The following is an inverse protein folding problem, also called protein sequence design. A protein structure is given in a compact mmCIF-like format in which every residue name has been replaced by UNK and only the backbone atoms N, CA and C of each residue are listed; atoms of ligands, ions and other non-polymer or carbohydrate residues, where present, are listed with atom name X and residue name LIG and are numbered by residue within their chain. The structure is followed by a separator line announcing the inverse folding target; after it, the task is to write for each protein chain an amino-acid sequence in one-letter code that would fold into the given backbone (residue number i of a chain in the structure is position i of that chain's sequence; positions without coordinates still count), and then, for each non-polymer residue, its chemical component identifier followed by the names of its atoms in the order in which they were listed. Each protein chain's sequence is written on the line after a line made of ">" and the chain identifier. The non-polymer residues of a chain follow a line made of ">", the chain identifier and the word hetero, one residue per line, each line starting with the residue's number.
data_IF_521655517163
#
_entry.id   IF_521655517163
#
_cell.length_a   1.000
_cell.length_b   1.000
_cell.length_c   1.000
_cell.angle_alpha   90.00
_cell.angle_beta   90.00
_cell.angle_gamma   90.00
#
_symmetry.space_group_name_H-M   'P 1'
#
loop_
_entity.id
_entity.type
_entity.pdbx_description
1 polymer ?
#
# COMPACT_ATOMS: atom_id res chain seq x y z
N UNK A 1 8.08 29.64 64.38
CA UNK A 1 8.51 28.50 63.64
C UNK A 1 7.61 27.75 62.23
N UNK A 2 7.42 28.02 61.45
CA UNK A 2 6.55 27.39 60.67
C UNK A 2 6.95 26.58 59.37
N UNK A 3 7.31 25.19 59.40
CA UNK A 3 7.80 25.02 58.33
C UNK A 3 6.65 24.42 57.36
N UNK A 4 7.05 25.46 55.95
CA UNK A 4 6.28 25.00 54.60
C UNK A 4 6.84 23.61 54.27
N UNK A 5 5.99 22.33 53.66
CA UNK A 5 6.32 21.98 52.90
C UNK A 5 5.81 21.96 51.64
N UNK A 6 6.41 22.14 50.95
CA UNK A 6 6.80 22.11 49.46
C UNK A 6 6.30 21.20 48.59
N UNK A 7 5.16 20.73 48.30
CA UNK A 7 4.76 19.32 47.14
C UNK A 7 4.96 19.72 45.89
N UNK A 8 6.27 18.86 45.44
CA UNK A 8 6.62 19.12 44.38
C UNK A 8 5.54 17.98 43.51
N UNK A 9 4.47 18.44 42.63
CA UNK A 9 3.64 17.68 41.41
C UNK A 9 4.74 17.13 40.54
N UNK A 10 5.16 16.46 40.47
CA UNK A 10 5.77 15.83 39.08
C UNK A 10 4.93 15.71 38.36
N UNK A 11 4.19 16.15 37.15
CA UNK A 11 3.82 15.91 35.91
C UNK A 11 4.36 15.19 35.38
N UNK A 12 4.11 13.15 35.08
CA UNK A 12 4.28 12.49 34.45
C UNK A 12 3.46 13.01 33.41
N UNK A 13 3.83 13.47 32.30
CA UNK A 13 3.56 13.44 30.73
C UNK A 13 3.38 12.13 30.10
N UNK A 14 2.50 11.55 30.38
CA UNK A 14 2.54 9.95 29.81
C UNK A 14 2.42 10.63 28.28
N UNK A 15 3.55 10.43 27.64
CA UNK A 15 3.27 9.74 26.52
C UNK A 15 2.13 9.26 25.88
N UNK A 16 0.90 9.43 25.56
CA UNK A 16 0.11 8.44 25.00
C UNK A 16 0.80 8.43 23.22
N UNK A 17 1.40 7.32 23.91
CA UNK A 17 1.64 6.69 22.66
C UNK A 17 -0.19 6.20 21.89
N UNK A 18 -0.59 6.96 21.01
CA UNK A 18 -2.30 6.59 20.87
C UNK A 18 -1.96 5.10 20.09
N UNK A 19 -2.50 4.48 20.08
CA UNK A 19 -2.84 3.08 19.77
C UNK A 19 -3.06 3.51 17.88
N UNK A 20 -1.99 3.10 17.23
CA UNK A 20 -2.40 3.68 15.92
C UNK A 20 -3.39 2.61 15.16
N UNK A 21 -4.58 2.98 14.95
CA UNK A 21 -5.48 1.75 14.47
C UNK A 21 -4.59 1.42 12.36
N UNK A 22 -4.00 0.85 12.99
CA UNK A 22 -3.37 0.50 11.80
C UNK A 22 -4.40 -0.55 11.03
N UNK A 23 -5.24 -0.25 10.31
CA UNK A 23 -6.07 -1.31 9.41
C UNK A 23 -6.05 -1.19 7.96
N UNK A 24 -4.67 -1.12 7.77
CA UNK A 24 -3.72 -1.55 5.89
C UNK A 24 -4.68 -2.71 5.47
N UNK A 25 -4.54 -2.62 4.03
CA UNK A 25 -5.11 -3.72 3.38
C UNK A 25 -4.95 -4.07 1.95
N UNK A 26 -3.64 -4.96 1.99
CA UNK A 26 -2.75 -5.60 0.35
C UNK A 26 -3.65 -5.99 -0.34
N UNK A 27 -3.93 -6.29 -1.51
CA UNK A 27 -4.25 -7.47 -2.69
C UNK A 27 -3.05 -7.44 -3.98
N UNK A 28 -2.28 -8.70 -4.03
CA UNK A 28 -1.68 -8.87 -5.03
C UNK A 28 -2.49 -9.74 -6.14
N UNK A 29 -2.36 -9.61 -7.73
CA UNK A 29 -3.07 -10.67 -8.40
C UNK A 29 -1.88 -11.02 -9.15
N UNK A 30 -1.29 -12.26 -9.42
CA UNK A 30 -0.02 -12.83 -10.29
C UNK A 30 -0.63 -12.56 -11.94
N UNK A 31 0.20 -12.01 -12.61
CA UNK A 31 -0.12 -12.04 -14.02
C UNK A 31 -1.05 -12.85 -14.98
N UNK A 32 -0.80 -14.02 -14.49
CA UNK A 32 -1.46 -15.31 -14.76
C UNK A 32 -2.93 -15.58 -14.18
N UNK A 33 -3.29 -14.94 -13.42
CA UNK A 33 -4.48 -14.78 -12.74
C UNK A 33 -5.43 -13.84 -12.70
N UNK A 34 -4.70 -12.69 -13.32
CA UNK A 34 -5.43 -11.16 -14.02
C UNK A 34 -5.89 -11.47 -15.36
N UNK A 35 -6.75 -10.91 -15.37
CA UNK A 35 -8.11 -10.79 -17.22
C UNK A 35 -6.75 -10.36 -18.10
N UNK A 36 -5.94 -9.51 -17.96
CA UNK A 36 -5.35 -9.14 -19.49
C UNK A 36 -3.87 -9.26 -19.49
N UNK A 37 -2.80 -10.06 -18.30
CA UNK A 37 -1.41 -11.09 -18.52
C UNK A 37 -1.06 -10.20 -17.78
N UNK A 38 -1.51 -8.86 -16.69
CA UNK A 38 -0.59 -8.09 -16.18
C UNK A 38 -0.72 -8.40 -13.99
N UNK A 39 0.12 -7.98 -13.94
CA UNK A 39 0.61 -8.22 -12.50
C UNK A 39 -0.38 -7.00 -11.77
N UNK A 40 -0.98 -7.35 -10.63
CA UNK A 40 -1.82 -5.97 -10.22
C UNK A 40 -1.56 -6.12 -8.73
N UNK A 41 -1.49 -4.88 -8.20
CA UNK A 41 -1.29 -4.97 -6.48
C UNK A 41 -2.22 -3.32 -6.30
N UNK A 42 -2.99 -3.60 -5.43
CA UNK A 42 -3.74 -2.67 -4.55
C UNK A 42 -3.49 -2.54 -2.98
N UNK A 43 -3.39 -1.59 -2.38
CA UNK A 43 -2.79 -1.29 -1.33
C UNK A 43 -4.63 -0.08 -0.50
N UNK A 44 -4.90 -0.33 0.51
CA UNK A 44 -5.58 0.66 1.42
C UNK A 44 -4.19 1.48 2.24
N UNK A 45 -4.05 2.59 2.46
CA UNK A 45 -3.73 3.01 3.49
C UNK A 45 -4.67 3.85 4.72
N UNK A 46 -4.75 3.09 5.82
CA UNK A 46 -4.88 3.48 6.85
C UNK A 46 -4.80 4.05 8.30
N UNK A 47 -4.94 5.54 8.42
CA UNK A 47 -4.16 6.66 9.58
C UNK A 47 -5.33 7.53 9.64
N UNK A 48 -6.66 7.35 10.14
CA UNK A 48 -7.37 8.59 10.26
C UNK A 48 -8.20 9.45 9.22
N UNK A 49 -8.79 9.79 9.22
CA UNK A 49 -9.35 10.18 7.31
C UNK A 49 -9.06 11.82 7.40
N UNK A 50 -8.50 12.61 8.10
CA UNK A 50 -8.23 14.19 8.35
C UNK A 50 -6.73 14.10 7.68
N UNK A 51 -5.68 13.05 7.31
CA UNK A 51 -4.92 13.20 6.61
C UNK A 51 -4.68 13.97 5.35
N UNK A 52 -3.35 14.94 4.98
CA UNK A 52 -3.80 15.11 3.24
C UNK A 52 -2.66 14.15 2.48
N UNK A 53 -3.01 13.90 1.49
CA UNK A 53 -2.31 12.97 0.59
C UNK A 53 -1.51 14.08 -0.16
N UNK A 54 -0.70 14.22 -0.28
CA UNK A 54 0.64 14.13 -1.58
C UNK A 54 0.84 13.20 -2.37
N UNK A 55 0.48 13.90 -3.86
CA UNK A 55 0.73 13.03 -4.70
C UNK A 55 2.64 13.94 -5.32
N UNK A 56 3.32 13.28 -5.69
CA UNK A 56 4.77 13.41 -6.27
C UNK A 56 5.25 12.65 -7.31
N UNK A 57 5.30 13.38 -8.50
CA UNK A 57 5.69 12.69 -9.84
C UNK A 57 7.36 13.49 -9.98
N UNK A 58 8.18 12.79 -10.16
CA UNK A 58 9.48 12.95 -10.92
C UNK A 58 9.57 12.08 -12.29
N UNK A 59 10.81 12.63 -12.98
CA UNK A 59 11.28 11.41 -13.87
C UNK A 59 11.72 10.33 -13.26
N UNK A 60 12.25 10.31 -12.11
CA UNK A 60 13.18 8.79 -11.36
C UNK A 60 11.37 8.47 -10.90
N UNK A 61 10.71 8.51 -10.09
CA UNK A 61 9.30 7.87 -9.15
C UNK A 61 8.20 8.92 -9.16
N UNK A 62 7.16 8.24 -9.13
CA UNK A 62 5.39 8.91 -8.88
C UNK A 62 5.33 8.41 -7.12
N UNK A 63 4.66 8.95 -6.12
CA UNK A 63 4.81 8.91 -4.90
C UNK A 63 4.02 9.36 -4.15
N UNK A 64 3.36 8.71 -3.30
CA UNK A 64 1.85 8.99 -2.18
C UNK A 64 2.41 9.07 -1.19
N UNK A 65 2.11 10.25 -0.44
CA UNK A 65 2.51 10.48 0.92
C UNK A 65 1.43 10.77 2.08
N UNK A 66 1.89 10.79 3.39
CA UNK A 66 1.29 11.76 4.33
C UNK A 66 1.97 12.71 4.71
N UNK A 67 1.65 13.81 4.79
CA UNK A 67 2.76 15.27 5.54
C UNK A 67 2.79 14.68 6.90
N UNK A 68 4.00 14.99 7.49
CA UNK A 68 4.05 14.67 8.90
C UNK A 68 3.72 13.24 9.63
N UNK A 69 3.73 12.95 8.47
CA UNK A 69 4.02 10.98 8.96
C UNK A 69 5.63 10.44 8.44
N UNK A 70 6.38 9.92 9.74
CA UNK A 70 7.07 8.74 9.35
C UNK A 70 7.84 7.43 7.92
N UNK A 71 6.07 7.97 7.50
CA UNK A 71 5.98 6.42 6.15
C UNK A 71 5.58 6.94 5.14
N UNK A 72 6.32 6.99 4.41
CA UNK A 72 5.97 7.33 2.61
C UNK A 72 4.67 5.98 2.24
N UNK A 73 3.85 6.58 1.89
CA UNK A 73 2.75 5.27 2.02
C UNK A 73 2.95 4.86 0.40
N UNK A 74 2.98 5.08 -0.75
CA UNK A 74 3.47 3.86 -2.14
C UNK A 74 4.09 4.79 -3.00
N UNK A 75 5.34 3.88 -3.55
CA UNK A 75 6.09 4.33 -4.70
C UNK A 75 5.68 3.63 -6.21
N UNK A 76 5.68 4.25 -7.33
CA UNK A 76 6.25 3.36 -8.32
C UNK A 76 7.45 4.29 -9.27
N UNK A 77 8.49 3.33 -9.22
CA UNK A 77 9.75 3.58 -10.22
C UNK A 77 9.70 3.77 -11.57
N UNK A 78 10.28 4.56 -11.98
CA UNK A 78 10.86 4.68 -13.90
C UNK A 78 10.95 3.36 -14.23
N UNK A 79 11.31 1.99 -13.71
CA UNK A 79 11.24 0.91 -14.09
C UNK A 79 10.00 -0.10 -13.96
N UNK A 80 9.12 0.67 -13.31
CA UNK A 80 7.91 0.01 -13.04
C UNK A 80 8.05 -0.97 -11.37
N UNK A 81 8.55 -0.68 -10.66
CA UNK A 81 8.71 -1.02 -9.50
C UNK A 81 7.99 -0.81 -8.84
N UNK A 82 7.17 -1.35 -7.92
CA UNK A 82 6.13 -0.52 -6.71
C UNK A 82 6.32 -1.46 -5.39
N UNK A 83 5.98 -0.39 -4.00
CA UNK A 83 6.56 -0.57 -3.24
C UNK A 83 5.20 -0.18 -2.07
N UNK A 84 4.54 -0.66 -1.33
CA UNK A 84 3.73 -0.23 -0.37
C UNK A 84 3.66 -1.10 1.40
N UNK A 85 3.30 -1.02 2.34
CA UNK A 85 3.56 -1.93 3.19
C UNK A 85 2.40 -1.68 4.56
N UNK A 86 2.11 -2.80 5.19
CA UNK A 86 1.12 -3.00 5.98
C UNK A 86 2.11 -3.00 7.38
N UNK A 87 1.46 -2.42 8.52
CA UNK A 87 1.87 -2.77 9.59
C UNK A 87 1.53 -4.13 9.82
N UNK A 88 2.05 -4.89 10.76
CA UNK A 88 2.23 -6.24 10.98
C UNK A 88 3.20 -6.45 12.37
N UNK A 89 2.57 -6.26 13.49
CA UNK A 89 2.97 -6.19 14.90
C UNK A 89 4.18 -7.47 15.23
N UNK A 90 4.86 -7.91 15.60
CA UNK A 90 6.02 -8.56 16.08
C UNK A 90 5.84 -9.20 17.21
N UNK A 91 5.98 -10.62 17.50
CA UNK A 91 6.28 -10.94 19.00
C UNK A 91 7.24 -10.38 19.98
N UNK A 92 8.32 -10.06 19.20
CA UNK A 92 9.78 -9.57 19.54
C UNK A 92 9.37 -7.83 19.80
N UNK A 93 9.89 -7.35 20.88
CA UNK A 93 10.09 -5.58 20.85
C UNK A 93 11.61 -5.42 21.01
N UNK A 94 12.53 -6.44 20.78
CA UNK A 94 14.01 -6.36 21.24
C UNK A 94 14.84 -5.62 19.96
N UNK A 95 15.10 -4.86 19.99
CA UNK A 95 15.78 -3.64 18.80
C UNK A 95 16.67 -4.00 18.17
N UNK A 96 17.47 -4.73 18.85
CA UNK A 96 18.71 -5.05 17.90
C UNK A 96 19.41 -4.27 16.66
N UNK A 97 19.65 -3.14 17.00
CA UNK A 97 19.26 -1.87 15.75
C UNK A 97 20.79 -1.80 15.75
N UNK A 98 21.58 -1.26 14.41
CA UNK A 98 22.49 -0.42 14.18
C UNK A 98 21.99 0.66 13.70
N UNK A 99 22.68 1.86 13.45
CA UNK A 99 23.05 2.86 13.23
C UNK A 99 21.33 3.98 13.43
N UNK A 100 20.83 3.45 14.52
CA UNK A 100 19.67 3.45 14.57
C UNK A 100 18.45 2.70 13.95
N UNK A 101 18.64 1.90 13.22
CA UNK A 101 17.81 1.06 12.57
C UNK A 101 17.14 2.03 10.95
N UNK A 102 16.41 1.13 10.55
CA UNK A 102 15.33 1.43 9.32
C UNK A 102 13.81 1.67 9.16
N UNK A 103 13.23 2.19 9.13
CA UNK A 103 11.71 2.33 8.61
C UNK A 103 11.15 2.83 7.47
N UNK A 104 10.54 3.92 7.43
CA UNK A 104 10.32 4.18 6.02
C UNK A 104 11.41 4.66 5.04
N UNK A 105 12.79 4.70 5.40
CA UNK A 105 13.76 5.25 4.16
C UNK A 105 14.09 3.40 3.44
N UNK A 106 13.01 2.54 3.92
CA UNK A 106 13.54 1.14 3.45
C UNK A 106 12.50 1.73 2.07
N UNK A 107 11.43 2.39 2.02
CA UNK A 107 10.55 2.09 0.67
C UNK A 107 11.06 3.36 -0.36
N UNK A 108 11.53 4.02 0.23
CA UNK A 108 12.08 5.44 -0.55
C UNK A 108 13.69 4.52 -0.74
N UNK A 109 14.54 3.61 -0.21
CA UNK A 109 15.44 3.05 -1.14
C UNK A 109 15.53 1.79 -2.27
N UNK A 110 13.89 1.57 -1.61
CA UNK A 110 13.50 0.82 -3.07
C UNK A 110 13.01 1.44 -4.32
N UNK A 111 12.24 2.98 -4.42
CA UNK A 111 11.78 3.58 -5.34
C UNK A 111 13.34 4.30 -6.10
N UNK A 112 14.45 4.32 -5.38
CA UNK A 112 15.41 4.97 -6.01
C UNK A 112 16.32 3.69 -6.38
N UNK A 113 16.37 2.43 -5.87
CA UNK A 113 17.57 1.55 -6.40
C UNK A 113 16.92 0.69 -7.34
N UNK A 114 16.16 -0.38 -6.95
CA UNK A 114 15.46 -1.46 -7.43
C UNK A 114 14.76 -1.21 -8.94
N UNK A 115 15.44 -2.04 -9.45
CA UNK A 115 14.94 -2.11 -11.03
C UNK A 115 14.36 -3.21 -11.13
N UNK A 116 13.83 -4.14 -10.64
CA UNK A 116 12.94 -5.44 -10.23
C UNK A 116 12.48 -5.29 -8.98
N UNK A 117 11.14 -6.55 -9.30
CA UNK A 117 10.48 -6.16 -7.71
C UNK A 117 11.52 -7.58 -6.78
N UNK A 118 12.36 -8.58 -7.75
CA UNK A 118 13.45 -9.32 -6.88
C UNK A 118 14.20 -8.34 -6.20
N UNK A 119 15.37 -7.73 -7.15
CA UNK A 119 16.21 -6.34 -6.21
C UNK A 119 15.57 -6.05 -4.94
N UNK A 120 14.11 -5.51 -4.97
CA UNK A 120 13.67 -4.46 -4.12
C UNK A 120 13.48 -5.88 -2.73
N UNK A 121 13.32 -7.19 -2.59
CA UNK A 121 13.73 -7.94 -2.21
C UNK A 121 15.17 -8.26 -1.67
N UNK A 122 16.15 -7.67 -2.30
CA UNK A 122 17.68 -7.90 -1.57
C UNK A 122 17.99 -6.75 -0.95
N UNK A 123 16.96 -5.53 -1.50
CA UNK A 123 17.86 -4.10 -0.75
C UNK A 123 17.03 -4.26 0.81
N UNK A 124 16.35 -4.61 0.55
CA UNK A 124 14.86 -4.72 2.36
C UNK A 124 15.64 -5.44 2.86
N UNK A 125 16.22 -6.69 3.03
CA UNK A 125 16.97 -8.00 3.68
C UNK A 125 18.13 -7.32 3.67
N UNK A 126 18.54 -6.93 2.59
CA UNK A 126 19.97 -6.16 3.30
C UNK A 126 20.05 -4.98 4.43
N UNK A 127 18.79 -4.09 4.00
CA UNK A 127 19.33 -2.78 5.21
C UNK A 127 18.17 -3.57 6.52
N UNK A 128 17.68 -4.38 6.32
CA UNK A 128 17.08 -4.63 7.94
C UNK A 128 18.02 -5.79 8.24
N UNK A 129 18.84 -6.45 7.64
CA UNK A 129 20.31 -7.35 8.61
C UNK A 129 21.51 -6.43 8.79
N UNK A 130 21.21 -5.57 8.01
CA UNK A 130 23.04 -4.66 8.34
C UNK A 130 22.41 -3.49 9.51
N UNK A 131 20.75 -2.91 9.64
CA UNK A 131 20.57 -1.91 10.40
C UNK A 131 19.57 -2.58 11.47
N UNK A 132 18.32 -3.46 11.25
CA UNK A 132 17.15 -3.34 11.73
C UNK A 132 16.84 -3.12 11.57
N UNK A 133 14.92 -3.07 11.62
CA UNK A 133 13.91 -2.16 11.63
C UNK A 133 13.42 -1.87 13.05
N UNK A 134 13.11 -0.41 13.23
CA UNK A 134 12.80 0.17 14.38
C UNK A 134 11.98 -0.04 14.94
N UNK A 135 10.47 -0.35 14.21
CA UNK A 135 9.13 -0.15 14.61
C UNK A 135 8.70 -1.64 14.57
N UNK A 136 7.63 -2.14 15.33
CA UNK A 136 7.33 -3.32 15.58
C UNK A 136 6.98 -4.39 14.69
N UNK A 137 6.86 -4.25 13.59
CA UNK A 137 7.21 -4.62 12.35
C UNK A 137 6.30 -4.79 11.14
N UNK A 138 6.49 -5.35 9.89
CA UNK A 138 5.45 -4.95 8.79
C UNK A 138 6.11 -5.97 7.79
N UNK A 139 4.39 -5.81 6.81
CA UNK A 139 4.91 -6.39 5.44
C UNK A 139 5.02 -5.33 4.67
N UNK A 140 5.93 -5.52 3.77
CA UNK A 140 6.17 -4.95 2.36
C UNK A 140 5.64 -5.74 1.53
N UNK A 141 5.04 -5.15 0.31
CA UNK A 141 4.64 -5.90 -0.80
C UNK A 141 5.93 -4.88 -1.95
N UNK A 142 6.12 -6.01 -2.99
CA UNK A 142 6.99 -5.06 -3.90
C UNK A 142 6.11 -5.77 -5.16
N UNK A 143 6.23 -4.90 -6.34
CA UNK A 143 6.43 -5.44 -7.63
C UNK A 143 6.44 -5.13 -8.70
N UNK A 144 7.03 -5.64 -9.80
CA UNK A 144 6.83 -5.23 -11.04
C UNK A 144 5.77 -5.33 -12.51
N UNK A 145 6.17 -5.33 -13.64
CA UNK A 145 5.44 -5.86 -14.50
C UNK A 145 5.39 -7.14 -14.62
N UNK A 146 6.43 -8.32 -14.35
CA UNK A 146 6.75 -9.62 -14.33
C UNK A 146 6.39 -10.30 -13.14
N UNK A 147 6.26 -9.90 -11.51
CA UNK A 147 6.16 -10.35 -10.77
C UNK A 147 6.02 -10.09 -9.52
N UNK A 148 5.30 -10.26 -8.38
CA UNK A 148 5.32 -9.89 -7.31
C UNK A 148 5.68 -10.53 -5.81
N UNK A 149 6.00 -10.09 -4.70
CA UNK A 149 6.84 -10.27 -3.46
C UNK A 149 5.77 -9.73 -1.95
N UNK A 150 6.04 -10.84 -1.31
CA UNK A 150 5.30 -10.40 0.50
C UNK A 150 6.95 -10.66 0.90
N UNK A 151 7.19 -9.64 1.49
CA UNK A 151 8.58 -9.20 2.43
C UNK A 151 8.00 -9.11 3.82
N UNK A 152 8.11 -9.79 4.82
CA UNK A 152 7.67 -9.85 6.13
C UNK A 152 8.96 -9.37 6.72
N UNK A 153 9.11 -8.49 7.60
CA UNK A 153 10.28 -8.04 8.85
C UNK A 153 9.23 -8.30 10.12
N UNK A 154 10.04 -8.15 11.10
CA UNK A 154 9.75 -8.37 12.68
C UNK A 154 10.96 -7.31 13.21
N UNK A 155 10.61 -6.48 14.56
CA UNK A 155 11.08 -5.45 15.21
C UNK A 155 12.60 -6.27 14.96
N UNK A 156 13.38 -5.64 14.86
CA UNK A 156 14.98 -5.96 14.76
C UNK A 156 15.24 -6.71 13.45
N UNK A 157 16.38 -7.67 13.23
CA UNK A 157 17.14 -8.57 11.88
C UNK A 157 16.27 -9.73 11.28
N UNK A 158 15.03 -9.99 11.80
CA UNK A 158 14.93 -10.94 10.86
C UNK A 158 13.69 -10.84 10.11
N UNK A 159 13.54 -11.30 8.87
CA UNK A 159 12.65 -11.19 7.82
C UNK A 159 12.87 -12.44 7.03
N UNK A 160 11.38 -12.61 5.85
CA UNK A 160 11.23 -13.47 5.21
C UNK A 160 10.59 -12.74 3.49
N UNK A 161 10.83 -13.53 2.63
CA UNK A 161 10.10 -13.36 1.52
C UNK A 161 9.73 -13.96 0.85
N UNK A 162 8.68 -14.30 0.57
CA UNK A 162 8.00 -15.14 -0.63
C UNK A 162 7.43 -14.43 -1.90
N UNK A 163 7.52 -15.27 -3.15
CA UNK A 163 7.49 -14.80 -4.73
C UNK A 163 5.40 -14.82 -4.32
N UNK A 164 4.61 -14.44 -4.85
CA UNK A 164 3.72 -14.71 -4.95
C UNK A 164 2.93 -15.51 -6.30
N UNK A 165 2.39 -16.60 -6.47
CA UNK A 165 2.51 -17.34 -7.88
C UNK A 165 2.21 -16.39 -8.79
N UNK A 166 2.06 -16.59 -10.51
CA UNK A 166 1.58 -16.34 -11.24
C UNK A 166 0.33 -16.28 -11.78
N UNK A 167 -0.64 -17.66 -11.35
CA UNK A 167 -1.90 -17.95 -11.38
C UNK A 167 -2.40 -17.54 -9.79
N UNK A 168 -1.91 -16.86 -8.73
CA UNK A 168 -2.51 -16.87 -7.65
C UNK A 168 -2.64 -15.29 -7.20
N UNK A 169 -3.86 -15.31 -6.76
CA UNK A 169 -4.06 -14.06 -5.86
C UNK A 169 -3.62 -14.42 -4.02
N UNK A 170 -3.28 -12.90 -3.97
CA UNK A 170 -2.81 -12.82 -2.43
C UNK A 170 -3.24 -11.80 -1.40
N UNK A 171 -3.97 -11.99 -0.30
CA UNK A 171 -4.40 -11.17 0.31
C UNK A 171 -3.64 -11.21 1.65
N UNK A 172 -2.95 -9.29 1.89
CA UNK A 172 -2.58 -9.23 3.27
C UNK A 172 -3.08 -8.22 4.23
N UNK A 173 -3.56 -8.55 5.60
CA UNK A 173 -4.06 -7.70 6.38
C UNK A 173 -2.65 -7.28 7.26
N UNK A 174 -2.68 -6.96 8.48
CA UNK A 174 -1.76 -6.50 9.24
C UNK A 174 -1.66 -7.67 10.27
N UNK A 175 -1.33 -8.94 9.89
CA UNK A 175 -0.35 -9.72 10.11
C UNK A 175 0.67 -10.61 9.82
N UNK A 176 1.44 -10.94 9.79
CA UNK A 176 2.24 -12.10 9.11
C UNK A 176 1.78 -13.10 8.28
N UNK A 177 1.76 -13.07 6.64
CA UNK A 177 0.87 -14.12 6.04
C UNK A 177 1.70 -15.42 5.26
N UNK A 178 3.35 -14.90 5.50
CA UNK A 178 4.48 -16.39 5.12
C UNK A 178 4.05 -17.00 6.23
N UNK A 179 3.61 -18.22 5.61
CA UNK A 179 3.32 -19.63 6.46
C UNK A 179 4.13 -20.43 6.53
N UNK A 180 5.09 -20.34 5.05
CA UNK A 180 6.44 -21.49 4.79
C UNK A 180 7.03 -20.81 4.21
N UNK A 181 8.40 -21.39 4.57
CA UNK A 181 9.89 -20.77 4.77
C UNK A 181 10.39 -21.89 3.95
N UNK A 182 10.40 -22.34 3.25
CA UNK A 182 11.59 -23.66 2.03
C UNK A 182 12.85 -23.15 1.48
N UNK A 183 13.64 -22.59 1.97
CA UNK A 183 14.92 -21.97 1.38
C UNK A 183 15.75 -23.25 0.39
N UNK A 184 15.29 -24.22 0.01
CA UNK A 184 15.22 -25.14 -1.08
C UNK A 184 14.60 -24.67 -2.46
N UNK A 185 13.38 -24.02 -2.37
CA UNK A 185 12.46 -23.37 -3.12
C UNK A 185 13.16 -22.05 -3.61
N UNK A 186 13.61 -22.03 -4.35
CA UNK A 186 14.45 -20.75 -5.27
C UNK A 186 13.36 -19.31 -5.03
N UNK A 187 11.76 -19.40 -4.57
CA UNK A 187 10.67 -18.66 -4.67
C UNK A 187 10.66 -17.59 -2.78
N UNK A 188 11.70 -18.57 -2.14
CA UNK A 188 11.59 -18.00 -0.95
C UNK A 188 13.04 -17.61 -0.12
N UNK A 189 13.00 -16.25 0.17
CA UNK A 189 13.94 -16.02 0.97
C UNK A 189 14.06 -15.55 2.55
N UNK A 190 15.21 -15.44 3.40
CA UNK A 190 15.30 -15.48 4.78
C UNK A 190 16.44 -14.91 5.26
N UNK A 191 16.69 -14.06 6.41
CA UNK A 191 17.42 -13.63 6.78
C UNK A 191 18.37 -15.03 7.16
N UNK A 192 18.97 -15.02 7.45
CA UNK A 192 21.03 -15.74 7.50
C UNK A 192 20.32 -16.78 8.57
N UNK A 193 20.10 -16.00 10.37
CA UNK A 193 19.60 -16.87 11.07
C UNK A 193 18.35 -17.00 11.42
N UNK A 194 17.47 -16.57 10.81
CA UNK A 194 15.72 -16.50 11.10
C UNK A 194 15.56 -17.65 11.30
N UNK A 195 15.96 -19.08 11.15
CA UNK A 195 15.76 -20.32 11.80
C UNK A 195 16.18 -20.81 13.36
N UNK A 196 17.49 -19.83 13.33
CA UNK A 196 18.62 -20.20 14.58
C UNK A 196 17.87 -19.23 15.69
N UNK A 197 17.42 -18.17 15.20
CA UNK A 197 17.12 -17.01 16.21
C UNK A 197 15.56 -17.41 16.77
N UNK A 198 14.58 -17.93 15.75
CA UNK A 198 13.37 -18.78 16.33
C UNK A 198 13.45 -19.81 17.38
N UNK A 199 14.53 -20.48 17.09
CA UNK A 199 14.46 -21.74 17.60
C UNK A 199 15.30 -21.74 19.44
N UNK A 200 16.19 -20.18 19.41
CA UNK A 200 16.90 -20.60 20.16
C UNK A 200 15.73 -19.75 21.46
N UNK A 201 14.52 -18.74 21.12
CA UNK A 201 13.50 -18.27 21.51
C UNK A 201 12.40 -19.07 22.30
N UNK A 202 12.54 -20.64 21.67
CA UNK A 202 11.15 -21.79 21.71
C UNK A 202 10.15 -21.24 20.87
N UNK A 203 10.25 -20.21 19.53
CA UNK A 203 9.50 -20.05 19.04
C UNK A 203 9.03 -21.14 17.86
N UNK A 204 9.90 -21.70 17.48
CA UNK A 204 10.01 -22.85 16.49
C UNK A 204 10.91 -24.13 16.84
N UNK A 205 10.62 -25.31 17.00
CA UNK A 205 10.84 -26.51 16.86
C UNK A 205 10.87 -27.19 15.78
N UNK A 206 12.38 -27.38 14.82
CA UNK A 206 12.24 -27.88 13.75
C UNK A 206 12.11 -29.61 14.08
N UNK A 207 11.64 -30.17 15.18
CA UNK A 207 11.50 -31.74 15.01
C UNK A 207 9.83 -32.12 15.27
N UNK A 208 9.06 -30.60 15.28
CA UNK A 208 7.74 -31.00 16.05
C UNK A 208 6.77 -29.86 15.11
N UNK A 209 7.34 -28.72 14.62
CA UNK A 209 6.79 -28.08 14.05
C UNK A 209 6.60 -28.01 12.79
N UNK A 210 7.22 -29.30 12.06
CA UNK A 210 7.65 -28.98 10.61
C UNK A 210 7.81 -28.13 9.38
N UNK A 211 7.50 -27.59 8.64
CA UNK A 211 8.33 -26.38 7.89
C UNK A 211 7.71 -25.33 8.59
N UNK A 212 8.98 -24.61 8.68
CA UNK A 212 9.22 -23.22 9.42
C UNK A 212 8.00 -22.04 8.85
N UNK A 213 7.38 -21.71 10.07
CA UNK A 213 6.51 -20.68 9.41
C UNK A 213 6.63 -19.20 10.09
N UNK A 214 7.20 -18.04 9.39
CA UNK A 214 7.15 -16.80 10.07
C UNK A 214 6.18 -15.84 10.98
N UNK A 215 4.73 -16.34 10.04
CA UNK A 215 3.40 -16.35 10.49
C UNK A 215 3.45 -16.59 11.99
N UNK A 216 3.51 -18.11 12.41
CA UNK A 216 3.40 -18.87 13.56
C UNK A 216 4.46 -18.17 14.60
N UNK A 217 5.92 -18.21 14.45
CA UNK A 217 6.87 -17.48 14.79
C UNK A 217 6.98 -16.24 14.89
N UNK A 218 6.86 -15.46 14.11
CA UNK A 218 7.14 -13.74 14.38
C UNK A 218 6.00 -13.16 14.62
N UNK A 219 4.65 -13.74 14.65
CA UNK A 219 3.40 -12.63 14.71
C UNK A 219 3.47 -12.42 16.07
N UNK A 220 2.96 -11.30 16.81
CA UNK A 220 2.19 -10.76 18.12
C UNK A 220 0.93 -11.89 17.95
N UNK A 221 1.23 -13.02 19.25
CA UNK A 221 -0.08 -13.92 19.06
C UNK A 221 -1.46 -12.47 18.58
N UNK A 222 -1.91 -12.05 19.42
CA UNK A 222 -3.13 -10.91 19.62
C UNK A 222 -3.49 -10.75 18.09
N UNK A 223 -2.26 -10.40 17.06
CA UNK A 223 -2.53 -9.58 16.26
C UNK A 223 -3.13 -10.56 15.05
N UNK A 224 -2.82 -11.56 15.00
CA UNK A 224 -3.61 -13.05 14.13
C UNK A 224 -4.83 -13.07 14.43
N UNK A 225 -5.36 -12.63 15.82
CA UNK A 225 -6.47 -13.60 16.19
C UNK A 225 -7.59 -12.43 16.61
N UNK A 226 -7.39 -11.19 16.27
CA UNK A 226 -7.79 -9.79 16.27
C UNK A 226 -9.21 -10.38 15.06
N UNK A 227 -10.47 -10.08 15.56
CA UNK A 227 -11.37 -9.90 15.00
C UNK A 227 -11.25 -8.77 13.54
N UNK A 228 -10.64 -7.54 13.25
CA UNK A 228 -11.02 -7.05 12.39
C UNK A 228 -10.26 -7.34 11.41
N UNK A 229 -8.74 -7.92 11.67
CA UNK A 229 -8.30 -8.24 11.00
C UNK A 229 -8.82 -9.57 10.35
N UNK A 230 -9.41 -10.67 10.64
CA UNK A 230 -9.76 -11.47 10.45
C UNK A 230 -11.04 -11.60 9.53
N UNK A 231 -11.70 -10.45 9.90
CA UNK A 231 -12.81 -10.05 9.26
C UNK A 231 -12.13 -9.26 7.54
N UNK A 232 -11.70 -8.54 8.15
CA UNK A 232 -11.25 -7.68 6.95
C UNK A 232 -10.45 -9.42 5.24
N UNK A 233 -9.92 -9.79 5.54
CA UNK A 233 -9.32 -11.27 5.31
C UNK A 233 -10.37 -11.60 4.96
N UNK A 234 -11.34 -12.45 5.63
CA UNK A 234 -12.69 -12.96 5.28
C UNK A 234 -13.24 -12.44 4.25
N UNK A 235 -13.77 -10.96 4.41
CA UNK A 235 -14.62 -10.24 3.63
C UNK A 235 -13.57 -10.30 1.98
N UNK A 236 -12.46 -10.35 1.87
CA UNK A 236 -11.82 -10.66 0.86
C UNK A 236 -11.64 -11.68 0.34
N UNK A 237 -11.74 -13.32 1.03
CA UNK A 237 -11.93 -14.34 0.40
C UNK A 237 -13.22 -14.58 0.01
N UNK A 238 -14.40 -14.43 0.85
CA UNK A 238 -15.34 -14.82 -0.05
C UNK A 238 -15.93 -14.03 -0.96
N UNK A 239 -15.19 -12.73 -1.66
CA UNK A 239 -15.32 -12.18 -2.49
C UNK A 239 -15.21 -12.74 -3.58
N UNK A 240 -13.94 -13.48 -3.32
CA UNK A 240 -13.43 -14.69 -4.50
C UNK A 240 -13.91 -15.78 -4.69
N UNK A 241 -15.18 -16.21 -3.56
CA UNK A 241 -15.71 -17.24 -3.82
C UNK A 241 -14.86 -18.23 -2.80
N UNK A 242 -13.81 -18.17 -2.01
CA UNK A 242 -12.81 -18.78 -1.01
C UNK A 242 -13.24 -19.08 0.21
N UNK A 243 -12.73 -20.53 0.50
CA UNK A 243 -13.15 -20.41 2.05
C UNK A 243 -12.71 -19.51 3.11
N UNK A 244 -13.58 -19.23 3.54
CA UNK A 244 -13.11 -18.63 5.04
C UNK A 244 -12.82 -19.20 6.35
N UNK A 245 -11.65 -19.91 6.74
CA UNK A 245 -11.38 -20.23 7.86
C UNK A 245 -11.40 -19.95 8.86
N UNK A 246 -12.07 -20.35 9.80
CA UNK A 246 -12.19 -19.90 11.37
C UNK A 246 -10.79 -19.73 11.86
N UNK A 247 -9.99 -21.04 11.67
CA UNK A 247 -8.58 -20.97 11.97
C UNK A 247 -7.76 -19.84 11.39
N UNK A 248 -7.23 -18.86 11.68
CA UNK A 248 -6.54 -18.02 10.67
C UNK A 248 -4.71 -18.62 10.50
N UNK A 249 -4.42 -19.66 11.33
CA UNK A 249 -3.42 -20.55 10.38
C UNK A 249 -4.08 -21.14 9.55
N UNK A 250 -4.83 -21.74 8.85
CA UNK A 250 -6.11 -22.17 8.07
C UNK A 250 -5.93 -21.53 6.69
N UNK A 251 -5.93 -19.97 7.01
CA UNK A 251 -5.67 -19.45 5.66
C UNK A 251 -4.73 -19.63 4.89
N UNK A 252 -4.59 -19.87 3.57
CA UNK A 252 -3.31 -20.23 3.19
C UNK A 252 -2.65 -18.80 2.92
N UNK A 253 -1.14 -18.94 2.15
CA UNK A 253 -0.33 -18.03 1.72
C UNK A 253 -1.36 -17.29 0.65
N UNK A 254 -1.75 -17.94 -0.54
CA UNK A 254 -2.46 -17.13 -1.72
C UNK A 254 -2.85 -18.63 -2.57
N UNK A 255 -4.18 -17.76 -3.36
CA UNK A 255 -5.09 -18.86 -3.44
C UNK A 255 -5.57 -18.74 -4.92
N UNK A 256 -5.80 -19.74 -5.90
CA UNK A 256 -6.02 -19.53 -6.90
C UNK A 256 -7.26 -19.02 -7.71
N UNK A 257 -7.57 -18.55 -8.18
CA UNK A 257 -8.71 -17.53 -8.32
C UNK A 257 -9.89 -18.78 -9.37
N UNK A 258 -11.35 -18.90 -9.45
CA UNK A 258 -11.72 -19.66 -9.79
C UNK A 258 -11.88 -18.99 -11.42
N UNK A 259 -12.13 -17.52 -11.18
CA UNK A 259 -11.93 -16.80 -12.51
C UNK A 259 -10.78 -16.00 -12.59
N UNK A 260 -10.16 -15.32 -13.90
CA UNK A 260 -9.65 -13.93 -14.20
C UNK A 260 -10.23 -12.58 -13.64
N UNK A 261 -9.24 -12.11 -12.63
CA UNK A 261 -9.01 -11.22 -12.17
C UNK A 261 -9.16 -9.68 -13.13
N UNK A 262 -10.08 -8.80 -12.94
CA UNK A 262 -9.52 -7.37 -13.42
C UNK A 262 -9.07 -6.64 -12.25
N UNK A 263 -8.22 -5.05 -12.80
CA UNK A 263 -8.06 -4.16 -12.27
C UNK A 263 -9.02 -3.56 -11.38
N UNK A 264 -10.50 -3.68 -12.04
CA UNK A 264 -11.93 -2.93 -11.32
C UNK A 264 -11.97 -4.32 -10.20
N UNK A 265 -11.73 -5.14 -10.34
CA UNK A 265 -12.34 -6.28 -9.12
C UNK A 265 -11.10 -6.02 -8.01
N UNK A 266 -9.79 -5.68 -8.29
CA UNK A 266 -8.86 -5.26 -6.96
C UNK A 266 -9.65 -3.88 -6.56
N UNK A 267 -9.86 -3.20 -7.36
CA UNK A 267 -10.68 -1.86 -6.81
C UNK A 267 -11.94 -1.86 -5.60
N UNK A 268 -13.08 -2.87 -6.28
CA UNK A 268 -13.98 -3.60 -5.37
C UNK A 268 -13.65 -3.97 -3.86
N UNK A 269 -12.32 -4.60 -3.70
CA UNK A 269 -12.35 -5.47 -3.11
C UNK A 269 -11.79 -4.48 -2.09
N UNK A 270 -11.09 -3.35 -2.45
CA UNK A 270 -9.99 -2.27 -1.83
C UNK A 270 -11.64 -1.77 -0.95
N UNK A 271 -12.62 -0.89 -2.08
CA UNK A 271 -14.17 -0.76 -1.41
C UNK A 271 -14.90 -1.65 -0.57
N UNK A 272 -14.47 -2.81 0.17
CA UNK A 272 -15.66 -3.49 1.02
C UNK A 272 -15.59 -2.81 1.72
N UNK A 273 -16.93 -2.78 2.24
CA UNK A 273 -17.10 -2.28 3.77
C UNK A 273 -18.48 -2.63 4.24
N UNK A 274 -18.50 -2.96 5.34
CA UNK A 274 -19.48 -3.00 6.52
C UNK A 274 -20.32 -2.17 6.39
N UNK A 275 -21.70 -2.56 6.88
CA UNK A 275 -22.50 -1.59 7.01
C UNK A 275 -22.17 -0.54 8.40
N UNK A 276 -22.04 0.97 8.47
CA UNK A 276 -21.55 1.39 9.91
C UNK A 276 -19.76 1.71 10.27
N UNK A 277 -19.04 1.70 8.96
CA UNK A 277 -17.86 1.87 8.68
C UNK A 277 -17.26 1.50 9.69
N UNK A 278 -17.17 0.25 9.72
CA UNK A 278 -16.30 -0.43 11.51
C UNK A 278 -14.81 -0.92 11.11
N UNK A 279 -14.58 -1.01 11.78
CA UNK A 279 -12.77 -1.26 11.86
C UNK A 279 -12.42 -2.60 11.20
N UNK A 280 -13.62 -3.82 10.52
CA UNK A 280 -13.53 -4.92 10.81
C UNK A 280 -13.59 -4.74 9.02
N UNK A 281 -14.17 -3.52 8.26
CA UNK A 281 -14.19 -3.24 6.98
C UNK A 281 -12.37 -2.79 5.87
N UNK A 282 -12.38 -3.44 4.97
CA UNK A 282 -11.37 -3.19 4.45
C UNK A 282 -11.34 -1.31 4.00
N UNK A 283 -12.44 -0.81 3.61
CA UNK A 283 -13.01 0.49 3.59
C UNK A 283 -13.24 0.74 4.56
N UNK A 284 -12.87 1.55 5.45
CA UNK A 284 -13.46 1.66 6.94
C UNK A 284 -13.03 3.40 7.01
N UNK A 285 -13.69 3.83 8.35
CA UNK A 285 -13.06 5.35 8.89
C UNK A 285 -11.88 5.65 8.26
N UNK A 286 -10.60 5.04 8.47
CA UNK A 286 -9.49 5.36 8.93
C UNK A 286 -8.86 5.11 7.69
N UNK A 287 -9.24 5.12 6.34
CA UNK A 287 -8.71 5.08 5.08
C UNK A 287 -8.56 6.54 4.43
N UNK A 288 -7.24 6.61 4.37
CA UNK A 288 -7.24 8.55 3.75
C UNK A 288 -6.60 7.94 2.30
N UNK A 289 -6.64 6.80 1.45
CA UNK A 289 -6.21 6.87 0.40
C UNK A 289 -5.73 5.32 -0.08
N UNK A 290 -6.55 4.96 -1.11
CA UNK A 290 -6.15 3.88 -1.92
C UNK A 290 -5.51 3.48 -3.01
N UNK A 291 -4.85 2.93 -3.26
CA UNK A 291 -3.93 2.58 -4.54
C UNK A 291 -4.32 1.23 -5.32
N UNK A 292 -3.80 1.44 -6.43
CA UNK A 292 -3.82 0.22 -7.49
C UNK A 292 -3.67 0.53 -8.35
N UNK A 293 -1.56 -0.46 -8.26
CA UNK A 293 -1.05 -0.65 -9.26
C UNK A 293 -1.31 -1.63 -10.47
N UNK A 294 -1.39 -1.23 -11.73
CA UNK A 294 -1.80 -1.69 -12.96
C UNK A 294 -0.14 -2.05 -13.34
N UNK A 295 0.30 -3.06 -13.86
CA UNK A 295 1.78 -3.52 -13.90
C UNK A 295 1.50 -4.15 -15.38
N UNK A 296 1.90 -3.92 -17.12
CA UNK A 296 1.72 -4.36 -17.77
C UNK A 296 3.39 -4.67 -18.59
N UNK A 297 3.60 -6.01 -18.57
CA UNK A 297 4.89 -6.10 -19.25
C UNK A 297 5.04 -5.89 -20.87
N UNK A 298 4.10 -5.59 -21.44
CA UNK A 298 3.70 -6.11 -23.20
C UNK A 298 3.77 -5.00 -23.72
N UNK A 299 3.79 -3.67 -23.44
CA UNK A 299 3.63 -2.37 -23.72
C UNK A 299 4.95 -1.39 -23.21
N UNK A 300 4.82 -0.47 -23.53
CA UNK A 300 6.21 0.41 -23.21
C UNK A 300 5.92 1.08 -21.82
N UNK A 301 6.50 0.86 -20.44
CA UNK A 301 6.09 0.80 -19.00
C UNK A 301 5.48 2.17 -19.23
N UNK A 302 5.95 3.47 -19.44
CA UNK A 302 5.48 5.18 -19.69
C UNK A 302 3.92 4.98 -19.48
N UNK A 303 2.93 4.13 -20.44
CA UNK A 303 2.32 4.03 -20.56
C UNK A 303 1.42 2.44 -20.27
N UNK A 304 2.75 1.40 -19.92
CA UNK A 304 2.03 0.24 -18.99
C UNK A 304 2.13 0.14 -17.72
N UNK A 305 2.50 1.18 -17.09
CA UNK A 305 2.55 0.93 -15.67
C UNK A 305 1.80 2.05 -15.09
N UNK A 306 0.98 1.73 -14.35
CA UNK A 306 -0.28 3.04 -14.02
C UNK A 306 -0.21 2.67 -12.44
N UNK A 307 0.10 4.39 -11.45
CA UNK A 307 -0.77 4.36 -10.35
C UNK A 307 -2.39 4.77 -10.06
N UNK A 308 -3.33 3.91 -10.47
CA UNK A 308 -4.49 4.54 -10.03
C UNK A 308 -4.58 4.51 -8.63
N UNK A 309 -5.57 5.87 -8.23
CA UNK A 309 -5.48 6.50 -7.18
C UNK A 309 -6.67 7.16 -6.75
N UNK A 310 -7.12 6.43 -6.02
CA UNK A 310 -8.41 7.27 -4.52
C UNK A 310 -8.05 7.92 -3.54
N UNK A 311 -8.37 9.27 -3.29
CA UNK A 311 -7.96 10.08 -2.28
C UNK A 311 -9.36 10.41 -1.10
N UNK A 312 -8.91 9.36 0.02
CA UNK A 312 -9.90 8.71 0.72
C UNK A 312 -10.62 7.22 0.65
N UNK A 313 -11.85 7.57 0.88
CA UNK A 313 -12.63 6.28 0.96
C UNK A 313 -13.22 5.52 -0.19
N UNK A 314 -12.42 4.51 -1.01
CA UNK A 314 -12.80 3.88 -2.32
C UNK A 314 -13.80 3.64 -2.80
N UNK A 315 -14.72 3.73 -1.77
CA UNK A 315 -16.33 3.11 -2.02
C UNK A 315 -16.81 4.02 -2.38
N UNK A 316 -16.56 5.27 -1.89
CA UNK A 316 -17.43 6.56 -2.40
C UNK A 316 -16.22 7.40 -3.51
N UNK A 317 -15.18 7.46 -3.64
CA UNK A 317 -14.14 7.95 -4.49
C UNK A 317 -13.56 6.93 -5.48
N UNK A 318 -13.40 7.67 -6.79
CA UNK A 318 -13.30 7.26 -7.99
C UNK A 318 -11.38 7.35 -8.30
N UNK A 319 -11.13 6.02 -8.61
CA UNK A 319 -9.44 6.22 -8.84
C UNK A 319 -8.86 6.96 -10.19
N UNK A 320 -8.19 7.76 -10.19
CA UNK A 320 -7.93 8.37 -10.98
C UNK A 320 -6.47 7.81 -11.51
N UNK A 321 -6.23 7.64 -12.92
CA UNK A 321 -5.14 7.15 -13.26
C UNK A 321 -3.69 8.23 -13.29
N UNK A 322 -2.71 7.48 -12.81
CA UNK A 322 -1.24 8.12 -12.61
C UNK A 322 -1.02 7.17 -13.63
N UNK A 323 -0.16 8.01 -14.74
CA UNK A 323 1.01 7.19 -15.80
C UNK A 323 2.00 6.99 -15.50
N UNK A 324 3.00 5.90 -15.61
CA UNK A 324 4.15 6.07 -15.03
C UNK A 324 5.17 7.19 -15.99
N UNK A 325 4.82 7.25 -17.16
CA UNK A 325 5.54 8.82 -18.11
C UNK A 325 5.00 9.99 -17.68
N UNK A 326 4.20 10.27 -16.32
CA UNK A 326 3.91 11.22 -15.91
C UNK A 326 5.53 11.84 -15.31
N UNK A 327 5.65 12.91 -15.60
CA UNK A 327 6.92 13.44 -14.56
C UNK A 327 6.94 14.74 -13.79
N UNK A 328 5.45 15.22 -13.69
CA UNK A 328 5.02 16.55 -12.97
C UNK A 328 3.98 16.17 -12.31
N UNK A 329 4.25 17.10 -10.99
CA UNK A 329 2.81 16.85 -10.39
C UNK A 329 1.48 17.39 -10.88
N UNK A 330 0.37 16.24 -11.04
CA UNK A 330 -0.73 16.92 -12.03
C UNK A 330 -1.38 17.62 -10.55
N UNK A 331 -2.45 18.63 -11.37
CA UNK A 331 -2.93 19.29 -10.62
C UNK A 331 -3.94 18.91 -9.43
N UNK A 332 -4.72 17.27 -9.99
CA UNK A 332 -5.21 17.51 -8.65
C UNK A 332 -4.57 16.78 -7.31
N UNK A 333 -2.79 16.85 -7.30
CA UNK A 333 -1.92 16.31 -6.68
C UNK A 333 -1.62 17.71 -6.06
N UNK A 334 -1.25 18.67 -6.71
CA UNK A 334 -1.08 20.20 -6.52
C UNK A 334 -1.26 20.90 -5.25
N UNK A 335 -0.88 20.33 -3.87
CA UNK A 335 -0.99 21.31 -2.96
C UNK A 335 0.77 22.21 -2.10
N UNK A 336 1.84 21.76 -3.49
CA UNK A 336 2.98 22.41 -3.21
C UNK A 336 3.50 21.86 -4.14
N UNK A 337 4.53 22.91 -4.70
CA UNK A 337 5.57 22.51 -5.67
C UNK A 337 6.35 21.21 -4.99
N UNK A 338 6.70 20.32 -6.09
CA UNK A 338 7.76 18.80 -5.97
C UNK A 338 8.63 19.35 -4.74
N UNK A 339 9.63 20.35 -4.49
CA UNK A 339 10.33 20.29 -3.88
C UNK A 339 9.83 20.91 -2.35
N UNK A 340 8.14 21.39 -2.55
CA UNK A 340 7.78 22.00 -0.87
C UNK A 340 7.43 20.38 -0.59
N UNK A 341 6.23 19.82 -0.87
CA UNK A 341 6.08 18.23 -0.58
C UNK A 341 7.12 17.81 -0.43
N UNK A 342 8.37 17.22 -0.28
CA UNK A 342 9.68 17.20 -0.20
C UNK A 342 9.95 17.43 1.24
N UNK A 343 9.87 18.71 1.12
CA UNK A 343 10.57 19.64 2.49
C UNK A 343 9.19 19.26 3.90
N UNK A 344 7.76 19.16 3.35
CA UNK A 344 7.33 19.15 4.23
C UNK A 344 6.32 18.25 4.41
N UNK A 345 7.40 17.02 3.87
CA UNK A 345 6.77 15.50 4.54
C UNK A 345 6.91 15.32 5.83
N UNK A 346 7.62 15.87 6.73
CA UNK A 346 7.54 15.80 8.14
C UNK A 346 6.78 16.94 8.76
N UNK A 347 6.12 17.76 8.52
CA UNK A 347 5.68 18.97 8.72
C UNK A 347 4.11 18.02 9.65
N UNK A 348 3.58 19.06 10.61
CA UNK A 348 2.67 18.32 11.26
C UNK A 348 1.26 18.91 10.49
N UNK A 349 0.73 17.63 10.38
CA UNK A 349 -0.36 17.61 9.24
C UNK A 349 -1.84 17.94 9.67
N UNK A 350 -1.79 18.25 11.20
CA UNK A 350 -3.04 19.11 11.72
C UNK A 350 -3.04 20.43 11.72
N UNK A 351 -1.98 21.47 10.82
CA UNK A 351 -1.90 22.65 10.88
C UNK A 351 -2.17 22.68 9.15
N UNK A 352 -1.80 21.25 8.32
CA UNK A 352 -1.79 21.83 6.90
C UNK A 352 -3.66 22.49 6.68
N UNK A 353 -4.70 21.87 7.11
CA UNK A 353 -5.58 22.38 6.54
C UNK A 353 -6.00 23.91 6.53
N UNK A 354 -5.45 24.43 7.92
CA UNK A 354 -5.38 25.95 8.13
C UNK A 354 -4.33 26.46 6.82
N UNK A 355 -3.46 26.18 6.56
CA UNK A 355 -2.57 26.47 5.78
C UNK A 355 -2.69 26.23 4.01
N UNK A 356 -3.05 25.37 3.95
CA UNK A 356 -3.75 25.06 2.61
C UNK A 356 -5.12 25.79 1.92
N UNK A 357 -5.20 26.64 1.46
CA UNK A 357 -7.02 26.80 1.17
C UNK A 357 -7.36 26.22 -0.13
N UNK A 358 -8.14 25.61 -0.02
CA UNK A 358 -9.25 25.18 -1.17
C UNK A 358 -8.61 23.79 -1.79
N UNK A 359 -7.38 23.21 -1.18
CA UNK A 359 -6.44 21.84 -1.70
C UNK A 359 -7.85 20.96 -2.30
N UNK A 360 -7.48 19.90 -2.84
CA UNK A 360 -8.36 19.18 -3.62
C UNK A 360 -8.87 18.13 -2.67
N UNK A 361 -7.78 17.67 -1.97
CA UNK A 361 -7.92 16.66 -0.87
C UNK A 361 -9.07 17.06 0.48
N UNK A 362 -9.15 18.36 0.52
CA UNK A 362 -9.84 18.94 1.66
C UNK A 362 -11.71 18.71 1.50
N UNK A 363 -11.50 18.92 -0.58
CA UNK A 363 -13.12 18.75 -1.04
C UNK A 363 -13.76 17.54 -0.96
N UNK A 364 -12.31 16.18 -1.26
CA UNK A 364 -12.74 14.92 -0.76
C UNK A 364 -13.36 14.57 0.45
N UNK A 365 -12.53 15.29 1.47
CA UNK A 365 -12.66 14.69 2.83
C UNK A 365 -14.00 15.41 3.35
N UNK A 366 -14.53 16.88 2.70
CA UNK A 366 -15.61 17.80 3.52
C UNK A 366 -16.91 17.11 2.60
N UNK A 367 -16.75 16.00 0.92
CA UNK A 367 -17.72 15.29 0.54
C UNK A 367 -17.58 13.78 1.60
N UNK A 368 -17.03 13.09 2.28
CA UNK A 368 -17.10 12.27 2.30
C UNK A 368 -17.95 12.62 4.00
N UNK A 369 -17.27 13.20 4.72
CA UNK A 369 -18.13 13.75 6.05
C UNK A 369 -19.51 14.06 5.48
N UNK A 370 -20.10 14.46 4.58
CA UNK A 370 -21.40 14.85 4.23
C UNK A 370 -21.93 13.63 4.05
N UNK A 371 -21.30 12.49 3.37
CA UNK A 371 -21.68 11.19 2.67
C UNK A 371 -22.02 10.53 3.79
N UNK A 372 -21.02 10.21 4.89
CA UNK A 372 -21.13 9.49 6.03
C UNK A 372 -22.67 9.93 6.92
N UNK A 373 -22.84 11.25 7.00
CA UNK A 373 -23.75 11.72 7.61
C UNK A 373 -25.11 11.27 6.95
N UNK A 374 -25.27 10.48 5.68
CA UNK A 374 -26.47 10.69 4.84
C UNK A 374 -26.52 9.58 3.87
N UNK A 375 -27.36 8.35 4.66
CA UNK A 375 -26.99 7.17 3.25
C UNK A 375 -27.47 7.05 2.70
N UNK A 376 -28.65 8.26 2.44
CA UNK A 376 -28.78 8.19 0.79
C UNK A 376 -28.01 8.73 0.01
N UNK A 377 -27.13 9.95 0.52
CA UNK A 377 -26.15 10.21 0.26
C UNK A 377 -25.15 9.40 -0.38
N UNK A 378 -24.39 8.28 0.38
CA UNK A 378 -23.83 7.08 0.14
C UNK A 378 -23.85 6.33 -1.16
N UNK A 379 -25.17 5.67 -1.35
CA UNK A 379 -26.13 5.51 -2.28
C UNK A 379 -25.66 6.05 -3.44
N UNK A 380 -26.04 7.46 -3.76
CA UNK A 380 -25.98 8.16 -5.02
C UNK A 380 -24.29 8.34 -5.28
N UNK A 381 -23.80 8.82 -4.49
CA UNK A 381 -21.80 8.61 -4.64
C UNK A 381 -21.23 7.72 -5.34
N UNK A 382 -21.73 6.08 -4.23
CA UNK A 382 -21.59 4.83 -5.14
C UNK A 382 -22.36 4.87 -6.45
N UNK A 383 -22.98 5.10 -6.95
CA UNK A 383 -23.62 4.89 -8.59
C UNK A 383 -23.01 5.97 -9.16
N UNK A 384 -22.59 7.18 -9.24
CA UNK A 384 -21.79 8.18 -9.96
C UNK A 384 -20.22 7.40 -9.60
N UNK A 385 -19.53 7.33 -8.92
CA UNK A 385 -18.23 6.67 -8.71
C UNK A 385 -18.38 5.44 -9.94
N UNK A 386 -19.18 4.17 -9.90
CA UNK A 386 -19.05 3.26 -10.76
C UNK A 386 -19.41 3.91 -11.92
N UNK A 387 -20.54 4.52 -12.29
CA UNK A 387 -20.54 5.27 -13.51
C UNK A 387 -19.52 5.90 -14.52
N UNK A 388 -18.69 6.61 -13.77
CA UNK A 388 -17.52 7.61 -13.70
C UNK A 388 -16.12 6.58 -13.98
N UNK A 389 -15.81 5.74 -13.32
CA UNK A 389 -14.99 4.99 -13.50
C UNK A 389 -15.17 3.87 -14.65
N UNK A 390 -16.49 3.22 -14.99
CA UNK A 390 -16.23 2.17 -15.62
C UNK A 390 -16.24 3.12 -17.83
N UNK A 391 -16.43 4.42 -17.54
CA UNK A 391 -15.97 5.52 -18.34
C UNK A 391 -14.68 5.30 -18.66
N UNK A 392 -14.01 5.44 -17.22
CA UNK A 392 -12.35 5.71 -17.43
C UNK A 392 -11.43 4.47 -18.12
N UNK A 393 -12.26 2.99 -17.35
CA UNK A 393 -11.82 1.85 -18.29
C UNK A 393 -12.17 1.63 -19.80
N UNK A 394 -13.54 2.30 -20.09
CA UNK A 394 -13.28 2.41 -21.29
C UNK A 394 -12.79 3.53 -22.48
N UNK A 395 -12.59 4.30 -22.00
CA UNK A 395 -11.46 5.27 -22.62
C UNK A 395 -9.88 4.60 -22.28
N UNK A 396 -9.99 3.98 -21.93
CA UNK A 396 -8.82 3.78 -21.40
C UNK A 396 -7.39 3.01 -22.68
N UNK A 397 -8.04 1.97 -23.02
CA UNK A 397 -7.68 1.14 -24.64
C UNK A 397 -7.22 2.23 -25.39
N UNK A 398 -8.07 3.10 -25.50
CA UNK A 398 -8.05 4.39 -26.84
C UNK A 398 -7.55 5.28 -26.52
N UNK A 399 -7.29 5.81 -25.31
CA UNK A 399 -5.88 7.19 -25.39
C UNK A 399 -5.13 6.43 -25.17
N UNK A 400 -4.26 4.82 -24.20
CA UNK A 400 -3.20 4.64 -24.11
C UNK A 400 -2.66 4.21 -25.92
N UNK A 401 -3.54 3.62 -27.13
CA UNK A 401 -2.98 3.70 -28.38
C UNK A 401 -2.58 4.57 -29.19
N UNK A 402 -3.47 6.07 -28.63
CA UNK A 402 -3.42 6.84 -29.28
C UNK A 402 -1.59 7.76 -28.67
N UNK A 403 -1.35 7.53 -27.21
CA UNK A 403 0.01 7.81 -27.19
C UNK A 403 1.13 7.39 -27.80
N UNK A 404 0.64 5.86 -28.40
CA UNK A 404 2.01 5.37 -28.68
C UNK A 404 2.96 5.80 -30.21
N UNK A 405 2.17 6.97 -30.58
CA UNK A 405 2.59 7.92 -31.26
C UNK A 405 4.03 8.59 -31.46
N UNK A 406 4.09 8.66 -29.65
CA UNK A 406 5.24 9.31 -28.80
C UNK A 406 6.44 8.01 -29.15
N UNK A 407 6.22 6.82 -29.24
CA UNK A 407 7.39 5.79 -29.42
C UNK A 407 7.64 5.61 -31.02
N UNK A 408 8.74 4.64 -30.81
CA UNK A 408 9.18 3.98 -32.20
C UNK A 408 8.22 2.69 -32.35
N UNK A 409 7.83 2.82 -33.73
CA UNK A 409 7.36 1.87 -34.37
C UNK A 409 7.96 0.53 -34.33
N UNK A 410 9.29 0.65 -34.37
CA UNK A 410 10.48 -0.50 -34.80
C UNK A 410 10.87 -1.05 -33.31
N UNK A 411 11.33 -0.36 -31.84
CA UNK A 411 11.86 -0.81 -31.20
C UNK A 411 11.20 -0.47 -29.97
N UNK A 412 10.14 0.52 -29.78
CA UNK A 412 9.14 0.98 -28.69
C UNK A 412 9.85 1.93 -28.20
N UNK A 413 10.62 2.70 -28.35
CA UNK A 413 11.59 3.42 -27.85
C UNK A 413 10.78 4.77 -27.63
N UNK A 414 10.83 5.09 -26.40
CA UNK A 414 10.14 6.74 -26.06
C UNK A 414 10.89 7.69 -27.30
N UNK A 415 10.34 8.25 -28.20
CA UNK A 415 11.36 9.43 -28.95
C UNK A 415 10.80 10.80 -28.19
N UNK A 416 9.77 11.27 -27.51
CA UNK A 416 9.28 12.35 -27.09
C UNK A 416 8.72 12.23 -25.85
N UNK A 417 9.47 11.99 -24.84
CA UNK A 417 8.97 11.99 -23.33
C UNK A 417 8.33 13.48 -22.99
N UNK A 418 8.67 14.34 -23.27
CA UNK A 418 8.00 15.68 -23.34
C UNK A 418 6.55 16.09 -23.68
N UNK A 419 6.23 15.60 -24.74
CA UNK A 419 4.92 15.43 -25.50
C UNK A 419 4.18 14.62 -24.61
N UNK A 420 4.88 13.26 -24.79
CA UNK A 420 3.83 12.63 -23.76
C UNK A 420 3.57 12.99 -22.11
N UNK A 421 4.65 13.42 -21.48
CA UNK A 421 3.90 13.69 -20.03
C UNK A 421 3.42 14.75 -20.33
N UNK A 422 3.36 15.79 -21.34
CA UNK A 422 2.19 16.83 -21.06
C UNK A 422 0.73 16.30 -21.77
N UNK A 423 0.92 15.08 -22.74
CA UNK A 423 -0.54 14.71 -22.71
C UNK A 423 -1.32 13.90 -21.50
N UNK A 424 -0.02 12.90 -20.89
CA UNK A 424 -0.62 12.02 -19.64
C UNK A 424 -1.51 13.55 -18.43
N UNK A 425 -0.52 14.38 -18.00
CA UNK A 425 -1.01 15.18 -17.51
C UNK A 425 -2.00 15.73 -17.88
N UNK A 426 -2.34 16.11 -19.15
CA UNK A 426 -3.43 16.97 -19.62
C UNK A 426 -4.85 16.19 -19.12
N UNK A 427 -4.70 14.62 -19.62
CA UNK A 427 -5.43 13.51 -19.60
C UNK A 427 -6.19 13.60 -18.01
N UNK A 428 -4.71 13.32 -17.15
CA UNK A 428 -5.35 13.27 -15.78
C UNK A 428 -5.87 14.46 -14.95
N UNK A 429 -5.75 15.42 -15.60
CA UNK A 429 -6.50 16.93 -14.91
C UNK A 429 -7.94 17.07 -15.42
N UNK A 430 -7.87 17.12 -16.70
CA UNK A 430 -8.91 16.44 -17.20
C UNK A 430 -9.82 15.32 -16.72
N UNK A 431 -9.84 14.89 -16.27
CA UNK A 431 -10.41 13.50 -15.47
C UNK A 431 -10.77 13.58 -14.33
N UNK A 432 -9.90 14.84 -13.17
CA UNK A 432 -10.29 15.04 -12.31
C UNK A 432 -11.07 16.08 -12.08
N UNK A 433 -10.90 17.33 -13.53
CA UNK A 433 -12.01 18.50 -13.42
C UNK A 433 -13.52 17.60 -13.85
N UNK A 434 -13.51 16.40 -14.70
CA UNK A 434 -14.47 16.00 -14.69
C UNK A 434 -15.97 15.64 -13.29
N UNK A 435 -14.80 14.69 -12.44
CA UNK A 435 -14.51 14.00 -11.36
C UNK A 435 -15.23 15.10 -10.55
N UNK A 436 -14.71 16.13 -9.83
CA UNK A 436 -15.30 17.12 -9.17
C UNK A 436 -16.61 17.73 -9.70
N UNK A 437 -16.79 18.29 -10.95
CA UNK A 437 -17.33 19.04 -11.30
C UNK A 437 -19.32 17.81 -10.60
N UNK A 438 -18.95 16.90 -10.69
CA UNK A 438 -20.51 15.78 -10.29
C UNK A 438 -20.52 15.82 -8.60
N UNK A 439 -19.46 16.47 -7.71
CA UNK A 439 -19.48 16.76 -6.51
C UNK A 439 -20.66 17.27 -6.31
#
# INVERSE_FOLDING_TARGET
>A
MKKVFTLAFLLLAGLWCGAQNDNCFGIIVGKNASANGEVIFGHNEDDGGEQMLNLYASPEYIWAEFPGMETADAFMNRYGVCIASDNCPSRSTEENLLDGGVCYEVRQSVAKMAKTAREAVDIIGRLVETRGYKKSGRTYIVADPNEAWVISVMQGRQWAAQRVPDDAVMLIPNYYVIDKVDLADPENFAGTDVFSYATTRGWYNFRTDGVFSFRKAFSAPETRTKEHNLLRHRSALAYFGQPTPENPDDIPFCFKPGRKISVEDVMRVLSLHQPAWSSGSICNKNTVASTVFQLRSNMPLEIGCLMWIARGHPCVEAYLPIYLGTTELPKFGRFFSAADAEKRHFSDAKNLRTHTPSGFFWKHVDRWEGIVADPYKEAAANQYVAKFQAKLFKEQDAFEKSCMSYFSSTDGTLRNAKGLAKRLNKAIDKHYEKYVKGF
#
